data_IF_954209501134
#
_entry.id   IF_954209501134
#
_cell.length_a   1.000
_cell.length_b   1.000
_cell.length_c   1.000
_cell.angle_alpha   90.00
_cell.angle_beta   90.00
_cell.angle_gamma   90.00
#
_symmetry.space_group_name_H-M   'P 1'
#
loop_
_entity.id
_entity.type
_entity.pdbx_description
1 polymer ?
#
# COMPACT_ATOMS: atom_id res chain seq x y z
N UNK A 1 6.12 -58.05 -10.28
CA UNK A 1 5.20 -57.34 -10.94
C UNK A 1 4.49 -56.31 -10.04
N UNK A 2 4.57 -55.17 -10.45
CA UNK A 2 4.11 -54.26 -9.24
C UNK A 2 3.01 -53.75 -9.30
N UNK A 3 1.79 -54.40 -8.57
CA UNK A 3 0.68 -53.96 -8.62
C UNK A 3 0.42 -52.45 -8.63
N UNK A 4 -0.26 -51.80 -10.11
CA UNK A 4 -0.44 -50.52 -9.86
C UNK A 4 -2.10 -50.56 -8.87
N UNK A 5 -2.25 -50.64 -8.08
CA UNK A 5 -3.48 -50.11 -7.71
C UNK A 5 -4.12 -48.63 -8.03
N UNK A 6 -5.49 -48.44 -9.02
CA UNK A 6 -6.16 -47.41 -9.52
C UNK A 6 -6.59 -47.48 -8.36
N UNK A 7 -6.78 -45.75 -8.03
CA UNK A 7 -7.84 -45.51 -7.10
C UNK A 7 -9.17 -45.85 -7.15
N UNK A 8 -9.66 -46.38 -6.84
CA UNK A 8 -11.52 -46.64 -6.77
C UNK A 8 -11.77 -45.25 -6.99
N UNK A 9 -13.24 -45.03 -7.37
CA UNK A 9 -13.91 -44.05 -7.59
C UNK A 9 -14.59 -43.16 -6.19
N UNK A 10 -14.11 -44.08 -5.37
CA UNK A 10 -14.65 -42.79 -4.47
C UNK A 10 -13.04 -42.32 -3.29
N UNK A 11 -12.00 -43.04 -3.44
CA UNK A 11 -10.82 -42.05 -3.37
C UNK A 11 -10.51 -41.16 -4.51
N UNK A 12 -10.95 -41.00 -5.83
CA UNK A 12 -10.42 -40.46 -6.93
C UNK A 12 -11.66 -39.26 -6.12
N UNK A 13 -12.70 -39.18 -5.91
CA UNK A 13 -13.65 -38.00 -5.12
C UNK A 13 -13.48 -37.23 -4.34
N UNK A 14 -12.34 -38.12 -3.14
CA UNK A 14 -11.97 -37.50 -2.00
C UNK A 14 -10.61 -37.13 -2.45
N UNK A 15 -10.04 -37.38 -3.08
CA UNK A 15 -8.72 -36.09 -3.68
C UNK A 15 -9.09 -35.17 -4.95
N UNK A 16 -10.01 -35.22 -5.77
CA UNK A 16 -10.66 -34.00 -6.35
C UNK A 16 -11.51 -33.22 -5.23
N UNK A 17 -12.23 -33.52 -3.99
CA UNK A 17 -12.24 -32.89 -2.87
C UNK A 17 -11.31 -32.17 -2.51
N UNK A 18 -10.06 -32.75 -2.09
CA UNK A 18 -9.36 -32.19 -1.31
C UNK A 18 -8.16 -31.46 -2.52
N UNK A 19 -8.42 -31.55 -3.12
CA UNK A 19 -7.51 -30.61 -4.36
C UNK A 19 -8.31 -28.88 -4.30
N UNK A 20 -9.78 -29.44 -4.53
CA UNK A 20 -10.82 -28.24 -4.93
C UNK A 20 -10.71 -27.03 -3.39
N UNK A 21 -10.57 -28.08 -2.19
CA UNK A 21 -10.52 -27.32 -0.97
C UNK A 21 -9.36 -26.59 -1.07
N UNK A 22 -7.96 -27.21 -1.03
CA UNK A 22 -6.49 -26.62 -1.31
C UNK A 22 -6.41 -25.34 -2.47
N UNK A 23 -7.38 -25.45 -3.78
CA UNK A 23 -7.28 -24.18 -4.30
C UNK A 23 -7.80 -23.33 -3.76
N UNK A 24 -9.30 -23.30 -2.97
CA UNK A 24 -10.13 -22.46 -2.26
C UNK A 24 -9.17 -21.94 -1.29
N UNK A 25 -8.38 -22.08 -0.70
CA UNK A 25 -7.53 -21.89 0.15
C UNK A 25 -6.82 -21.29 0.01
N UNK A 26 -5.89 -21.78 -0.94
CA UNK A 26 -4.71 -20.97 -1.66
C UNK A 26 -5.16 -19.56 -1.73
N UNK A 27 -6.35 -19.57 -3.14
CA UNK A 27 -7.48 -18.23 -3.05
C UNK A 27 -7.82 -17.24 -1.98
N UNK A 28 -7.84 -18.30 -1.15
CA UNK A 28 -8.44 -17.20 -0.12
C UNK A 28 -7.24 -16.44 0.48
N UNK A 29 -5.89 -17.05 0.48
CA UNK A 29 -5.22 -16.26 1.25
C UNK A 29 -4.80 -15.16 0.21
N UNK A 30 -4.66 -15.77 -1.28
CA UNK A 30 -4.01 -14.50 -1.70
C UNK A 30 -4.92 -12.89 -1.42
N UNK A 31 -6.39 -13.40 -1.43
CA UNK A 31 -7.27 -12.25 -1.38
C UNK A 31 -6.97 -11.49 0.07
N UNK A 32 -6.37 -12.50 1.18
CA UNK A 32 -6.00 -11.75 2.47
C UNK A 32 -5.01 -10.94 2.08
N UNK A 33 -3.91 -11.38 1.51
CA UNK A 33 -2.52 -10.82 1.18
C UNK A 33 -2.59 -9.87 0.03
N UNK A 34 -3.53 -9.76 -0.94
CA UNK A 34 -4.06 -8.35 -1.54
C UNK A 34 -4.38 -7.17 -0.51
N UNK A 35 -5.60 -7.46 0.27
CA UNK A 35 -6.34 -6.62 1.23
C UNK A 35 -4.80 -6.39 2.32
N UNK A 36 -4.21 -6.94 3.04
CA UNK A 36 -3.20 -6.44 3.46
C UNK A 36 -2.50 -5.38 2.99
N UNK A 37 -1.96 -5.69 1.97
CA UNK A 37 -0.91 -5.05 1.13
C UNK A 37 -1.60 -3.49 1.04
N UNK A 38 -2.99 -3.69 0.55
CA UNK A 38 -3.74 -2.31 -0.16
C UNK A 38 -3.93 -1.50 1.40
N UNK A 39 -4.00 -2.02 2.09
CA UNK A 39 -3.98 -1.10 4.18
C UNK A 39 -2.62 -0.85 3.89
N UNK A 40 -1.58 -1.37 3.93
CA UNK A 40 -0.53 -0.61 3.60
C UNK A 40 -0.22 0.45 2.75
N UNK A 41 -0.36 0.29 1.36
CA UNK A 41 -0.24 1.23 0.64
C UNK A 41 -0.87 2.64 1.18
N UNK A 42 -2.26 2.34 1.70
CA UNK A 42 -2.80 3.31 2.04
C UNK A 42 -2.28 4.10 2.86
N UNK A 43 -2.27 3.37 3.88
CA UNK A 43 -1.37 4.14 4.92
C UNK A 43 -0.06 4.91 4.92
N UNK A 44 0.77 4.36 3.64
CA UNK A 44 1.77 5.15 3.26
C UNK A 44 1.70 5.86 2.45
N UNK A 45 0.72 6.47 1.51
CA UNK A 45 -0.44 7.33 0.95
C UNK A 45 -0.30 8.80 1.50
N UNK A 46 -1.25 8.26 2.67
CA UNK A 46 -1.64 9.40 3.82
C UNK A 46 -0.24 9.58 4.78
N UNK A 47 0.61 8.86 4.45
CA UNK A 47 2.02 9.92 5.11
C UNK A 47 2.37 10.47 4.68
N UNK A 48 2.59 10.37 3.12
CA UNK A 48 3.14 10.98 2.07
C UNK A 48 2.28 12.52 1.43
N UNK A 49 1.33 12.47 1.75
CA UNK A 49 -0.33 13.25 1.88
C UNK A 49 0.28 14.30 2.92
N UNK A 50 0.59 13.81 4.30
CA UNK A 50 0.78 14.65 5.41
C UNK A 50 2.15 15.31 5.01
N UNK A 51 3.46 14.56 4.64
CA UNK A 51 4.85 15.30 4.48
C UNK A 51 4.81 16.19 3.17
N UNK A 52 4.16 15.90 2.23
CA UNK A 52 3.59 17.35 0.95
C UNK A 52 2.74 18.59 1.82
N UNK A 53 2.29 18.34 2.66
CA UNK A 53 1.38 19.49 3.10
C UNK A 53 2.50 20.37 3.74
N UNK A 54 3.03 19.39 4.96
CA UNK A 54 3.83 19.83 5.68
C UNK A 54 4.98 21.14 4.61
N UNK A 55 5.73 20.14 3.92
CA UNK A 55 6.42 20.94 2.84
C UNK A 55 6.08 22.51 2.20
N UNK A 56 4.69 22.20 1.97
CA UNK A 56 4.13 23.14 1.40
C UNK A 56 3.83 24.51 2.51
N UNK A 57 3.36 24.15 3.60
CA UNK A 57 3.21 25.15 4.68
C UNK A 57 4.41 25.43 5.08
N UNK A 58 5.81 24.81 5.18
CA UNK A 58 7.33 25.54 5.50
C UNK A 58 7.41 26.76 4.07
N UNK A 59 7.42 26.14 2.97
CA UNK A 59 7.45 26.72 2.11
C UNK A 59 6.21 28.02 1.71
N UNK A 60 5.22 28.31 2.25
CA UNK A 60 4.59 29.49 2.34
C UNK A 60 5.27 30.49 3.25
N UNK A 61 5.95 29.44 4.56
CA UNK A 61 6.34 30.27 5.75
C UNK A 61 7.78 31.36 5.29
N UNK A 62 8.20 30.39 4.43
CA UNK A 62 9.88 31.27 3.49
C UNK A 62 9.07 32.28 3.02
N UNK A 63 8.65 31.92 1.92
CA UNK A 63 7.85 33.08 1.34
C UNK A 63 7.49 33.99 1.69
N UNK A 64 6.67 34.43 2.98
CA UNK A 64 6.48 35.21 3.81
C UNK A 64 7.84 36.32 4.47
N UNK A 65 8.57 35.20 4.73
CA UNK A 65 9.64 36.09 5.51
C UNK A 65 10.65 36.54 4.61
N UNK A 66 10.85 36.01 3.58
CA UNK A 66 11.13 37.31 2.20
C UNK A 66 10.76 38.24 1.53
N UNK A 67 9.58 38.05 1.92
CA UNK A 67 8.48 39.66 1.96
C UNK A 67 8.57 40.04 2.71
N UNK A 68 8.52 39.92 3.75
CA UNK A 68 8.85 40.59 5.47
C UNK A 68 9.68 41.65 5.14
N UNK A 69 10.83 40.60 4.56
CA UNK A 69 12.66 40.63 4.50
C UNK A 69 12.59 41.85 3.34
N UNK A 70 12.31 41.70 2.56
CA UNK A 70 12.62 42.86 1.20
C UNK A 70 11.50 43.90 1.36
N UNK A 71 10.46 44.00 1.64
CA UNK A 71 9.78 45.42 2.21
C UNK A 71 10.75 45.73 3.06
N UNK A 72 11.32 45.93 4.74
CA UNK A 72 11.75 46.01 5.33
C UNK A 72 13.15 46.65 4.53
N UNK A 73 13.79 46.30 3.80
CA UNK A 73 14.86 46.12 3.28
C UNK A 73 14.31 47.90 2.20
N UNK A 74 13.67 47.71 1.61
CA UNK A 74 12.85 48.85 0.96
C UNK A 74 12.83 49.83 1.37
N UNK A 75 12.06 49.72 2.62
CA UNK A 75 11.52 51.02 3.70
C UNK A 75 12.83 51.56 3.73
N UNK A 76 13.95 50.77 4.53
CA UNK A 76 15.45 51.35 4.68
C UNK A 76 16.32 52.04 3.82
N UNK A 77 15.92 51.57 2.42
CA UNK A 77 16.45 52.32 1.18
C UNK A 77 15.72 53.16 0.73
N UNK A 78 14.26 53.46 0.97
CA UNK A 78 13.73 54.89 0.50
C UNK A 78 13.78 56.07 1.21
N UNK A 79 14.57 55.64 2.80
CA UNK A 79 14.48 56.94 4.21
C UNK A 79 15.60 57.03 4.08
#
# INVERSE_FOLDING_TARGET
MAITLRPTDEEQKLVDYAKDVTRQSTATKAMFDIVRDHQKVTAELQRYKKLEHEASSRARKAESTINQFQSSLTNLLNH
#
